data_IF_083195101083
#
_entry.id   IF_083195101083
#
_cell.length_a   1.000
_cell.length_b   1.000
_cell.length_c   1.000
_cell.angle_alpha   90.00
_cell.angle_beta   90.00
_cell.angle_gamma   90.00
#
_symmetry.space_group_name_H-M   'P 1'
#
loop_
_entity.id
_entity.type
_entity.pdbx_description
1 polymer ?
#
# COMPACT_ATOMS: atom_id res chain seq x y z
N UNK A 1 -11.81 -12.65 -12.91
CA UNK A 1 -11.22 -11.40 -12.42
C UNK A 1 -10.32 -12.59 -11.29
N UNK A 2 -9.00 -12.35 -11.33
CA UNK A 2 -8.42 -12.52 -10.04
C UNK A 2 -8.20 -11.98 -9.27
N UNK A 3 -8.58 -12.22 -7.26
CA UNK A 3 -8.53 -11.30 -6.76
C UNK A 3 -7.17 -11.12 -5.85
N UNK A 4 -6.03 -10.34 -5.66
CA UNK A 4 -4.86 -10.46 -5.17
C UNK A 4 -5.19 -8.97 -3.90
N UNK A 5 -4.59 -9.49 -2.35
CA UNK A 5 -4.65 -8.55 -1.44
C UNK A 5 -2.65 -8.91 -1.30
N UNK A 6 -2.36 -7.47 -1.23
CA UNK A 6 -0.37 -7.70 -0.72
C UNK A 6 -0.97 -6.68 0.44
N UNK A 7 -0.83 -7.21 1.45
CA UNK A 7 -0.32 -6.32 2.42
C UNK A 7 1.32 -6.49 3.32
N UNK A 8 1.35 -5.02 3.42
CA UNK A 8 2.98 -4.73 4.01
C UNK A 8 3.17 -4.17 5.06
N UNK A 9 4.37 -4.30 5.89
CA UNK A 9 4.28 -4.38 6.94
C UNK A 9 5.67 -2.93 7.05
N UNK A 10 6.59 -3.21 6.46
CA UNK A 10 8.08 -2.85 7.08
C UNK A 10 8.21 -0.87 6.31
N UNK A 11 8.66 -0.24 6.88
CA UNK A 11 8.89 1.32 6.73
C UNK A 11 8.95 1.59 5.75
N UNK A 12 8.31 2.56 5.08
CA UNK A 12 9.78 3.20 3.58
C UNK A 12 10.54 3.77 4.32
N UNK A 13 11.93 3.33 3.24
CA UNK A 13 13.19 3.68 3.32
C UNK A 13 14.41 3.04 4.58
N UNK A 14 13.75 2.31 5.38
CA UNK A 14 14.32 1.64 6.37
C UNK A 14 14.35 -0.29 6.24
N UNK A 15 13.63 -0.56 5.34
CA UNK A 15 13.87 -1.69 4.80
C UNK A 15 13.44 -1.97 3.18
N UNK A 16 14.18 -3.09 2.52
CA UNK A 16 13.13 -3.10 0.98
C UNK A 16 11.83 -3.54 1.16
N UNK A 17 11.42 -4.27 2.00
CA UNK A 17 10.36 -5.57 2.29
C UNK A 17 8.82 -4.24 1.63
N UNK A 18 8.45 -3.21 1.88
CA UNK A 18 7.71 -2.09 1.40
C UNK A 18 7.82 -1.79 -0.13
N UNK A 19 9.33 -1.23 -0.92
CA UNK A 19 9.66 -1.44 -1.77
C UNK A 19 9.26 -2.33 -3.05
N UNK A 20 9.90 -3.56 -2.64
CA UNK A 20 9.55 -4.98 -3.34
C UNK A 20 8.09 -5.21 -3.53
N UNK A 21 7.36 -5.13 -2.16
CA UNK A 21 5.95 -4.89 -2.69
C UNK A 21 5.02 -4.23 -3.18
N UNK A 22 5.80 -3.15 -3.60
CA UNK A 22 5.08 -2.30 -4.25
C UNK A 22 5.54 -2.28 -5.95
N UNK A 23 6.82 -3.01 -6.03
CA UNK A 23 7.50 -3.14 -7.19
C UNK A 23 6.54 -4.55 -7.79
N UNK A 24 6.14 -5.13 -7.38
CA UNK A 24 5.64 -6.23 -7.40
C UNK A 24 3.74 -6.11 -7.83
N UNK A 25 3.45 -5.19 -7.13
CA UNK A 25 1.88 -4.66 -7.36
C UNK A 25 1.98 -3.79 -8.61
N UNK A 26 3.31 -2.99 -8.67
CA UNK A 26 3.19 -2.50 -10.25
C UNK A 26 3.09 -3.45 -11.31
N UNK A 27 4.04 -4.73 -11.09
CA UNK A 27 4.32 -5.37 -11.86
C UNK A 27 2.82 -6.55 -12.39
N UNK A 28 2.61 -6.55 -11.20
CA UNK A 28 1.21 -7.40 -11.89
C UNK A 28 0.41 -6.75 -12.51
N UNK A 29 0.04 -5.43 -12.02
CA UNK A 29 -1.13 -4.57 -12.90
C UNK A 29 -0.68 -4.50 -14.48
N UNK A 30 0.67 -4.30 -14.90
CA UNK A 30 1.11 -4.10 -16.23
C UNK A 30 1.22 -5.37 -17.13
N UNK A 31 1.30 -6.43 -16.06
CA UNK A 31 1.05 -7.88 -16.16
C UNK A 31 -0.66 -8.71 -16.89
N UNK A 32 -1.41 -8.13 -16.14
CA UNK A 32 -2.92 -8.48 -16.00
C UNK A 32 -3.66 -6.99 -15.75
N UNK A 33 -4.26 -6.50 -17.10
CA UNK A 33 -4.86 -4.90 -16.48
C UNK A 33 -6.46 -5.52 -15.87
N UNK A 34 -7.01 -6.72 -16.15
CA UNK A 34 -8.06 -7.51 -15.28
C UNK A 34 -7.87 -7.91 -14.38
N UNK A 35 -7.15 -7.35 -13.16
CA UNK A 35 -7.00 -8.01 -11.90
C UNK A 35 -7.38 -7.11 -11.21
N UNK A 36 -8.00 -7.65 -9.64
CA UNK A 36 -8.75 -6.87 -8.47
C UNK A 36 -7.52 -6.90 -7.48
N UNK A 37 -6.81 -5.98 -7.99
CA UNK A 37 -5.15 -5.71 -7.39
C UNK A 37 -6.09 -4.82 -5.43
N UNK A 38 -5.18 -5.29 -4.70
CA UNK A 38 -5.92 -4.36 -3.27
C UNK A 38 -4.22 -4.30 -2.77
N UNK A 39 -4.01 -3.44 -2.12
CA UNK A 39 -2.94 -2.79 -1.33
C UNK A 39 -3.50 -2.59 0.00
N UNK A 40 -2.87 -2.91 1.11
CA UNK A 40 -3.02 -2.81 2.48
C UNK A 40 -1.74 -2.31 3.21
N UNK A 41 -1.63 -0.75 3.74
CA UNK A 41 -0.15 -0.94 4.30
C UNK A 41 -0.27 -1.15 6.09
N UNK A 42 0.38 -2.01 7.04
CA UNK A 42 -0.05 -1.96 7.98
C UNK A 42 1.58 -1.46 8.85
N UNK A 43 1.53 -1.37 10.20
CA UNK A 43 2.73 -1.28 11.20
C UNK A 43 3.37 -0.12 10.64
N UNK A 44 4.43 -0.11 10.71
CA UNK A 44 5.34 1.01 9.80
C UNK A 44 5.15 1.56 8.63
N UNK A 45 4.87 0.24 7.96
CA UNK A 45 4.61 1.15 6.22
C UNK A 45 3.45 1.65 6.17
N UNK A 46 2.66 2.11 7.26
CA UNK A 46 1.70 3.38 6.80
C UNK A 46 2.43 4.95 6.67
N UNK A 47 3.48 4.80 7.51
CA UNK A 47 4.17 5.87 7.12
C UNK A 47 4.69 6.36 5.56
N UNK A 48 4.72 5.55 4.96
CA UNK A 48 4.28 5.89 3.03
C UNK A 48 3.48 6.21 2.63
N UNK A 49 2.41 6.45 3.32
CA UNK A 49 1.56 7.16 3.17
C UNK A 49 1.00 8.40 2.71
N UNK A 50 2.10 8.88 3.92
CA UNK A 50 2.63 10.60 3.68
C UNK A 50 3.02 10.99 2.61
N UNK A 51 2.57 12.19 2.07
CA UNK A 51 2.82 13.48 0.95
C UNK A 51 4.09 13.90 1.36
N UNK A 52 4.79 14.21 0.62
CA UNK A 52 5.97 15.22 0.41
C UNK A 52 7.27 14.95 0.27
N UNK A 53 7.18 13.19 0.13
CA UNK A 53 8.32 12.68 -0.08
C UNK A 53 9.70 13.38 -0.82
N UNK A 54 11.01 13.01 -0.64
CA UNK A 54 11.96 13.57 -0.64
C UNK A 54 12.97 12.86 -0.85
N UNK A 55 13.54 11.30 -0.97
CA UNK A 55 14.48 10.65 -1.06
C UNK A 55 15.72 11.74 -1.86
N UNK A 56 16.83 11.37 -1.02
CA UNK A 56 17.94 12.15 -2.23
C UNK A 56 18.27 10.97 -3.40
N UNK A 57 18.99 9.97 -3.18
CA UNK A 57 18.95 9.17 -4.13
C UNK A 57 18.01 7.44 -3.89
N UNK A 58 18.21 6.79 -4.68
CA UNK A 58 16.95 5.88 -4.94
C UNK A 58 15.85 5.51 -5.63
N UNK A 59 14.82 4.75 -4.66
CA UNK A 59 13.43 4.54 -4.94
C UNK A 59 12.63 5.48 -4.27
N UNK A 60 11.51 5.91 -4.92
CA UNK A 60 10.45 7.09 -4.30
C UNK A 60 9.37 6.09 -4.24
N UNK A 61 8.92 6.37 -3.20
CA UNK A 61 7.69 5.55 -2.15
C UNK A 61 6.15 5.97 -2.83
N UNK A 62 6.15 7.53 -2.83
CA UNK A 62 5.45 7.95 -2.76
C UNK A 62 5.15 7.59 -4.31
N UNK A 63 6.05 7.77 -5.30
CA UNK A 63 5.95 7.83 -6.77
C UNK A 63 5.12 6.42 -7.19
N UNK A 64 5.66 5.76 -6.46
CA UNK A 64 4.79 4.07 -6.58
C UNK A 64 3.54 3.85 -6.39
N UNK A 65 3.25 4.35 -4.81
CA UNK A 65 2.28 4.43 -4.66
C UNK A 65 0.80 5.35 -5.54
N UNK A 66 1.79 6.77 -6.10
CA UNK A 66 0.45 7.41 -7.03
C UNK A 66 0.37 6.68 -8.92
N UNK A 67 1.44 5.62 -8.91
CA UNK A 67 1.19 5.00 -9.97
C UNK A 67 0.37 3.53 -9.81
N UNK A 68 -0.01 3.30 -8.53
CA UNK A 68 -1.01 1.75 -8.49
C UNK A 68 -2.03 2.84 -8.09
N UNK A 69 -2.33 4.08 -7.55
CA UNK A 69 -3.63 5.08 -7.21
C UNK A 69 -4.15 5.19 -8.49
N UNK A 70 -3.11 5.63 -9.43
CA UNK A 70 -3.32 6.37 -10.78
C UNK A 70 -4.21 5.00 -11.76
N UNK A 71 -4.00 3.73 -11.16
CA UNK A 71 -4.48 2.68 -12.23
C UNK A 71 -5.53 2.30 -11.31
N UNK A 72 -6.25 2.62 -10.45
CA UNK A 72 -7.28 2.37 -9.93
C UNK A 72 -7.07 1.32 -8.32
N UNK A 73 -6.10 1.29 -8.18
CA UNK A 73 -5.71 -0.10 -7.30
C UNK A 73 -6.00 0.84 -5.78
N UNK A 74 -6.82 -0.20 -5.00
CA UNK A 74 -7.59 0.92 -3.45
C UNK A 74 -5.90 0.10 -2.93
N UNK A 75 -5.73 1.36 -1.93
CA UNK A 75 -4.34 1.69 -1.08
C UNK A 75 -5.15 1.96 -0.01
N UNK A 76 -4.85 1.04 1.30
CA UNK A 76 -5.67 1.48 2.18
C UNK A 76 -4.27 1.29 3.76
N UNK A 77 -4.16 2.61 4.25
CA UNK A 77 -3.81 2.45 5.56
C UNK A 77 -4.33 1.54 6.98
N UNK A 78 -3.68 1.07 7.69
CA UNK A 78 -4.71 0.49 8.72
C UNK A 78 -4.35 2.18 9.88
N UNK A 79 -5.55 2.21 10.26
CA UNK A 79 -6.10 3.19 11.30
C UNK A 79 -5.22 3.00 12.51
N UNK A 80 -5.39 1.60 12.82
CA UNK A 80 -4.82 1.29 14.81
C UNK A 80 -2.83 2.18 14.43
N UNK A 81 -2.63 1.72 13.31
CA UNK A 81 -1.18 1.82 13.14
C UNK A 81 -0.75 3.23 12.46
N UNK A 82 -1.56 4.12 11.98
CA UNK A 82 -1.61 5.87 11.67
C UNK A 82 -1.91 6.05 12.73
N UNK A 83 -2.96 5.62 13.87
CA UNK A 83 -3.09 6.70 14.82
C UNK A 83 -1.90 6.53 15.80
N UNK A 84 -1.83 5.10 16.40
CA UNK A 84 -0.31 4.94 16.90
C UNK A 84 1.15 5.49 16.63
N UNK A 85 0.81 6.02 14.97
CA UNK A 85 2.45 6.92 14.96
C UNK A 85 1.83 8.61 14.98
N UNK A 86 1.11 8.73 15.32
CA UNK A 86 0.08 10.12 15.27
C UNK A 86 -0.08 10.63 13.92
N UNK A 87 -0.26 10.33 12.66
CA UNK A 87 -0.16 10.37 11.29
C UNK A 87 -1.93 10.24 10.28
N UNK A 88 -2.84 9.90 11.41
CA UNK A 88 -3.97 9.86 10.83
C UNK A 88 -4.52 11.28 10.24
N UNK A 89 -4.04 12.15 10.34
CA UNK A 89 -4.65 13.99 10.65
C UNK A 89 -3.56 14.24 9.06
N UNK A 90 -2.41 13.92 9.31
CA UNK A 90 -1.63 14.87 8.29
C UNK A 90 -1.88 14.05 6.95
N UNK A 91 -1.76 14.97 5.85
CA UNK A 91 -1.95 15.16 4.50
C UNK A 91 -1.49 13.89 3.67
N UNK A 92 -2.26 13.06 3.27
CA UNK A 92 -1.89 11.56 2.42
C UNK A 92 -1.38 11.84 1.02
N UNK A 93 -0.72 11.20 0.82
CA UNK A 93 -0.68 10.96 -1.00
C UNK A 93 -2.55 10.85 -1.70
N UNK A 94 -2.28 10.98 -2.65
CA UNK A 94 -3.77 11.36 -3.18
C UNK A 94 -4.24 9.97 -3.67
N UNK A 95 -5.32 9.77 -3.29
CA UNK A 95 -6.06 8.16 -3.32
C UNK A 95 -5.32 7.52 -2.09
N UNK A 96 -4.67 7.65 -1.47
CA UNK A 96 -4.39 6.73 -0.55
C UNK A 96 -5.61 6.66 0.54
N UNK A 97 -6.33 5.83 1.34
CA UNK A 97 -6.80 6.13 2.48
C UNK A 97 -6.68 5.65 3.85
N UNK A 98 -6.99 6.17 4.86
CA UNK A 98 -7.29 5.25 6.40
C UNK A 98 -8.06 4.04 5.84
N UNK A 99 -7.55 2.97 5.87
CA UNK A 99 -8.91 1.38 6.46
C UNK A 99 -9.21 1.47 7.87
N UNK A 100 -9.40 0.01 7.93
CA UNK A 100 -9.57 -0.64 8.75
C UNK A 100 -9.25 -2.13 9.18
N UNK A 101 -9.01 -2.38 9.87
CA UNK A 101 -8.89 -4.52 10.07
C UNK A 101 -9.94 -4.97 9.34
N UNK A 102 -11.44 -4.57 9.53
CA UNK A 102 -12.34 -5.53 9.29
C UNK A 102 -12.60 -5.09 7.89
N UNK A 103 -11.66 -3.99 6.82
CA UNK A 103 -11.68 -4.23 5.56
C UNK A 103 -11.00 -5.08 5.23
N UNK A 104 -9.63 -5.17 5.66
CA UNK A 104 -8.60 -6.18 5.23
C UNK A 104 -9.33 -7.27 5.54
N UNK A 105 -9.97 -7.96 6.94
CA UNK A 105 -9.97 -9.15 6.79
C UNK A 105 -11.22 -9.44 5.63
N UNK A 106 -12.33 -8.47 5.08
CA UNK A 106 -12.84 -8.63 4.31
C UNK A 106 -12.18 -8.73 2.94
N UNK A 107 -11.12 -8.46 2.95
CA UNK A 107 -10.52 -8.47 1.58
C UNK A 107 -9.55 -9.62 1.71
N UNK A 108 -9.36 -9.86 2.41
CA UNK A 108 -8.54 -11.11 2.58
C UNK A 108 -9.48 -12.56 2.39
N UNK A 109 -10.58 -12.52 2.46
CA UNK A 109 -11.81 -13.33 2.76
C UNK A 109 -12.28 -13.61 1.12
N UNK A 110 -12.18 -12.29 0.79
CA UNK A 110 -12.59 -12.19 -0.86
C UNK A 110 -11.65 -12.61 -1.48
N UNK A 111 -10.46 -12.89 -1.40
CA UNK A 111 -9.04 -12.75 -2.24
C UNK A 111 -8.62 -14.30 -2.69
N UNK A 112 -8.25 -14.63 -3.92
CA UNK A 112 -7.88 -15.70 -4.57
C UNK A 112 -6.79 -16.11 -4.27
N UNK A 113 -5.51 -14.99 -3.53
CA UNK A 113 -4.56 -14.69 -3.03
C UNK A 113 -3.49 -13.89 -2.34
N UNK A 114 -3.15 -13.92 -0.94
CA UNK A 114 -2.74 -12.82 -0.16
C UNK A 114 -1.29 -13.17 -0.12
N UNK A 115 -0.68 -12.16 -0.18
CA UNK A 115 0.89 -12.06 -0.07
C UNK A 115 1.49 -10.63 0.64
N UNK A 116 2.70 -11.43 1.93
CA UNK A 116 2.88 -10.52 3.08
C UNK A 116 3.92 -10.13 2.98
N UNK A 117 4.09 -9.19 2.79
CA UNK A 117 5.76 -8.21 2.62
C UNK A 117 5.82 -7.78 4.42
#
# INVERSE_FOLDING_TARGET
MQKIVIVANGAPYGSESLFNSLRLAIALREQESNLDLRLFLMSDAVTAGLRGQKPGEGYNIQQMLEILTAQNVPVKLCKTCTDGRGISTLPLIDGVEIGTLVELAQWTLSADKVLTF
#
